data_IF_827970359511
#
_entry.id   IF_827970359511
#
_cell.length_a   1.000
_cell.length_b   1.000
_cell.length_c   1.000
_cell.angle_alpha   90.00
_cell.angle_beta   90.00
_cell.angle_gamma   90.00
#
_symmetry.space_group_name_H-M   'P 1'
#
loop_
_entity.id
_entity.type
_entity.pdbx_description
1 polymer ?
#
# COMPACT_ATOMS: atom_id res chain seq x y z
N UNK A 1 5.68 0.33 11.78
CA UNK A 1 4.51 1.67 11.76
C UNK A 1 2.92 1.28 11.94
N UNK A 2 2.32 1.71 12.33
CA UNK A 2 0.74 2.06 12.75
C UNK A 2 0.22 1.54 10.99
N UNK A 3 -0.87 0.36 11.23
CA UNK A 3 -1.41 0.06 9.89
C UNK A 3 -3.00 0.89 9.73
N UNK A 4 -3.44 1.75 9.81
CA UNK A 4 -5.02 2.74 9.39
C UNK A 4 -5.59 1.72 8.38
N UNK A 5 -6.74 0.78 9.02
CA UNK A 5 -7.69 0.49 7.81
C UNK A 5 -7.43 -0.67 7.16
N UNK A 6 -6.85 -1.49 8.22
CA UNK A 6 -6.30 -2.54 7.73
C UNK A 6 -7.64 -3.92 7.42
N UNK A 7 -8.85 -3.16 7.74
CA UNK A 7 -10.01 -3.90 7.44
C UNK A 7 -10.12 -3.56 6.15
N UNK A 8 -9.67 -2.78 5.52
CA UNK A 8 -10.12 -2.45 3.48
C UNK A 8 -8.99 -3.61 2.98
N UNK A 9 -7.71 -4.26 3.12
CA UNK A 9 -7.28 -4.95 2.55
C UNK A 9 -7.93 -6.41 2.90
N UNK A 10 -8.47 -6.75 4.31
CA UNK A 10 -9.12 -7.83 4.50
C UNK A 10 -10.56 -8.15 3.90
N UNK A 11 -11.25 -6.99 3.86
CA UNK A 11 -12.60 -6.66 2.97
C UNK A 11 -11.84 -7.47 1.58
N UNK A 12 -10.98 -7.40 0.93
CA UNK A 12 -10.46 -6.99 -0.49
C UNK A 12 -10.25 -8.62 -0.58
N UNK A 13 -9.41 -9.35 0.04
CA UNK A 13 -8.76 -10.49 0.34
C UNK A 13 -9.68 -11.96 -0.02
N UNK A 14 -10.62 -11.22 0.92
CA UNK A 14 -12.14 -11.81 1.22
C UNK A 14 -12.76 -12.55 -0.56
N UNK A 15 -12.58 -11.36 -1.14
CA UNK A 15 -13.47 -11.51 -2.71
C UNK A 15 -12.30 -12.02 -3.42
N UNK A 16 -10.76 -11.56 -3.40
CA UNK A 16 -9.84 -11.60 -4.08
C UNK A 16 -8.97 -13.03 -3.44
N UNK A 17 -8.98 -13.93 -3.51
CA UNK A 17 -8.56 -15.21 -2.52
C UNK A 17 -6.56 -14.81 -3.05
N UNK A 18 -6.25 -14.30 -4.24
CA UNK A 18 -4.61 -14.66 -4.62
C UNK A 18 -4.02 -13.12 -3.80
N UNK A 19 -4.90 -12.07 -3.51
CA UNK A 19 -4.04 -11.24 -2.95
C UNK A 19 -4.32 -11.47 -1.43
N UNK A 20 -4.73 -12.53 -0.91
CA UNK A 20 -4.60 -12.29 0.47
C UNK A 20 -3.23 -12.78 1.41
N UNK A 21 -2.67 -14.03 0.87
CA UNK A 21 -0.92 -14.37 1.28
C UNK A 21 -0.09 -13.31 1.14
N UNK A 22 0.29 -12.52 -0.31
CA UNK A 22 0.90 -11.32 -0.12
C UNK A 22 0.63 -10.51 0.30
N UNK A 23 -1.24 -9.73 0.54
CA UNK A 23 -1.42 -8.62 1.67
C UNK A 23 -0.81 -8.77 2.93
N UNK A 24 -1.11 -10.21 3.36
CA UNK A 24 -0.18 -10.34 4.86
C UNK A 24 0.84 -10.32 5.51
N UNK A 25 1.45 -10.55 4.12
CA UNK A 25 3.24 -10.46 4.58
C UNK A 25 3.10 -9.20 4.11
N UNK A 26 2.77 -8.05 3.76
CA UNK A 26 2.97 -6.68 3.29
C UNK A 26 2.43 -6.27 4.86
N UNK A 27 1.27 -6.44 5.04
CA UNK A 27 1.02 -6.11 6.28
C UNK A 27 2.13 -6.45 7.40
N UNK A 28 2.51 -7.59 7.27
CA UNK A 28 3.81 -7.73 8.43
C UNK A 28 4.63 -6.76 8.18
N UNK A 29 5.41 -7.23 7.07
CA UNK A 29 6.53 -6.41 6.81
C UNK A 29 6.29 -4.80 7.13
N UNK A 30 5.33 -4.36 6.69
CA UNK A 30 5.11 -2.96 7.39
C UNK A 30 4.69 -2.35 8.51
N UNK A 31 4.15 -3.17 9.42
CA UNK A 31 3.84 -3.02 10.76
C UNK A 31 5.28 -2.93 11.65
N UNK A 32 6.27 -4.40 11.31
CA UNK A 32 7.55 -4.05 11.52
C UNK A 32 8.39 -3.25 11.20
N UNK A 33 7.92 -2.49 10.28
CA UNK A 33 9.07 -1.58 9.66
C UNK A 33 9.12 -0.07 10.00
N UNK A 34 10.37 0.66 10.39
CA UNK A 34 10.85 1.98 10.99
C UNK A 34 10.93 3.27 9.80
N UNK A 35 10.23 2.98 8.45
CA UNK A 35 11.09 4.21 7.51
C UNK A 35 10.77 5.30 8.08
N UNK A 36 12.13 6.23 7.82
CA UNK A 36 11.82 7.48 8.01
C UNK A 36 11.39 8.83 7.31
N UNK A 37 11.58 8.39 6.32
CA UNK A 37 11.45 8.83 4.77
C UNK A 37 11.21 7.54 3.41
N UNK A 38 10.92 8.32 2.30
CA UNK A 38 10.48 7.78 1.15
C UNK A 38 11.56 7.01 0.48
N UNK A 39 13.04 7.25 1.22
CA UNK A 39 14.38 6.91 0.41
C UNK A 39 14.38 5.43 1.12
N UNK A 40 14.02 5.68 2.44
CA UNK A 40 14.06 4.40 3.14
C UNK A 40 13.31 3.35 3.02
N UNK A 41 11.81 3.64 2.55
CA UNK A 41 11.40 2.85 2.26
C UNK A 41 11.21 2.42 0.93
N UNK A 42 12.10 2.86 0.01
CA UNK A 42 12.13 2.56 -1.21
C UNK A 42 13.54 1.84 -1.50
N UNK A 43 13.95 1.72 -0.71
CA UNK A 43 15.41 0.36 -0.59
C UNK A 43 14.60 -0.64 -0.34
N UNK A 44 13.81 -0.58 0.49
CA UNK A 44 12.89 -2.35 1.07
C UNK A 44 11.73 -2.53 -0.07
N UNK A 45 11.21 -1.69 -0.78
CA UNK A 45 10.46 -1.35 -2.06
C UNK A 45 11.04 -1.31 -2.97
N UNK A 46 11.96 -1.45 -4.25
CA UNK A 46 12.47 -0.83 -5.26
C UNK A 46 11.67 -1.06 -6.32
N UNK A 47 9.98 -1.52 -6.25
CA UNK A 47 9.06 -1.04 -7.38
C UNK A 47 8.12 -0.39 -6.88
N UNK A 48 8.39 0.22 -5.47
CA UNK A 48 7.35 0.93 -4.95
C UNK A 48 7.23 2.67 -6.06
N UNK A 49 6.13 3.20 -6.12
CA UNK A 49 6.11 4.42 -6.86
C UNK A 49 5.95 5.42 -5.86
N UNK A 50 6.92 6.62 -5.47
CA UNK A 50 6.88 7.68 -4.48
C UNK A 50 5.74 8.66 -5.59
N UNK A 51 4.67 9.13 -4.59
CA UNK A 51 3.47 10.02 -6.25
C UNK A 51 3.79 11.12 -5.46
N UNK A 52 3.52 11.41 -4.13
CA UNK A 52 3.76 12.77 -3.41
C UNK A 52 4.74 12.43 -2.23
N UNK A 53 4.37 13.75 -1.57
CA UNK A 53 5.75 13.56 -0.46
C UNK A 53 4.79 12.48 0.66
N UNK A 54 3.58 12.20 0.32
CA UNK A 54 2.85 11.40 0.97
C UNK A 54 2.58 9.90 0.64
N UNK A 55 2.35 9.86 -0.44
CA UNK A 55 1.35 8.66 -1.47
C UNK A 55 2.05 8.21 -1.97
N UNK A 56 2.03 7.04 -1.53
CA UNK A 56 3.14 5.39 -2.12
C UNK A 56 2.01 4.45 -2.84
N UNK A 57 2.65 4.01 -3.90
CA UNK A 57 2.17 2.69 -5.03
C UNK A 57 3.28 1.63 -4.61
N UNK A 58 2.24 0.48 -4.03
CA UNK A 58 3.18 -1.02 -3.64
C UNK A 58 2.50 -1.56 -4.68
N UNK A 59 3.11 -2.38 -5.31
CA UNK A 59 2.90 -3.78 -6.00
C UNK A 59 3.11 -4.71 -5.16
N UNK A 60 1.70 -5.41 -5.15
CA UNK A 60 1.50 -6.79 -4.87
C UNK A 60 1.40 -7.96 -5.20
N UNK A 61 2.01 -8.83 -5.01
CA UNK A 61 2.11 -9.78 -5.82
C UNK A 61 2.63 -9.77 -7.41
N UNK A 62 3.51 -9.42 -7.31
CA UNK A 62 4.76 -8.99 -8.78
C UNK A 62 3.60 -7.82 -9.27
N UNK A 63 3.29 -7.70 -10.54
CA UNK A 63 2.35 -6.85 -10.58
C UNK A 63 0.92 -7.05 -11.05
N UNK A 64 0.54 -8.04 -10.13
CA UNK A 64 -1.16 -8.42 -10.25
C UNK A 64 -2.24 -7.61 -9.37
N UNK A 65 -1.34 -6.76 -8.40
CA UNK A 65 -2.22 -5.80 -7.47
C UNK A 65 -1.58 -4.76 -7.36
N UNK A 66 -2.46 -3.60 -7.11
CA UNK A 66 -1.56 -2.12 -6.55
C UNK A 66 -1.96 -1.55 -5.14
N UNK A 67 -1.65 -1.51 -4.27
CA UNK A 67 -2.10 -1.04 -3.03
C UNK A 67 -1.42 0.50 -2.88
N UNK A 68 -2.36 1.50 -2.81
CA UNK A 68 -2.15 2.83 -2.60
C UNK A 68 -2.37 3.30 -1.20
N UNK A 69 -1.14 4.17 -0.82
CA UNK A 69 -1.28 4.77 0.76
C UNK A 69 -0.37 5.68 0.89
N UNK A 70 -1.37 5.98 1.83
CA UNK A 70 -0.43 7.68 2.42
C UNK A 70 0.35 7.54 3.85
N UNK A 71 1.15 8.14 3.76
CA UNK A 71 2.66 7.25 4.99
C UNK A 71 2.75 8.67 5.74
N UNK A 72 2.90 8.86 7.33
CA UNK A 72 2.99 10.02 7.90
C UNK A 72 4.25 9.36 8.22
N UNK A 73 5.62 9.75 8.11
CA UNK A 73 6.55 8.84 8.25
C UNK A 73 6.95 9.57 10.28
N UNK A 74 6.66 10.62 9.99
CA UNK A 74 6.65 11.47 11.51
C UNK A 74 6.02 10.39 12.63
N UNK A 75 4.86 10.66 12.61
CA UNK A 75 3.99 9.88 13.08
C UNK A 75 3.51 8.25 13.20
N UNK A 76 4.78 7.90 12.11
CA UNK A 76 4.72 6.53 12.22
C UNK A 76 3.02 5.46 11.67
N UNK A 77 2.27 6.27 10.86
CA UNK A 77 1.57 5.83 10.09
C UNK A 77 1.37 5.41 8.72
N UNK A 78 0.52 4.73 8.48
CA UNK A 78 0.28 4.01 7.02
C UNK A 78 -1.14 4.24 7.35
N UNK A 79 -1.96 5.35 6.02
CA UNK A 79 -3.18 4.61 5.75
C UNK A 79 -3.63 3.89 4.45
N UNK A 80 -4.13 3.21 4.81
CA UNK A 80 -4.98 2.57 3.13
C UNK A 80 -5.63 3.34 2.48
N UNK A 81 -4.88 3.45 1.34
CA UNK A 81 -6.34 4.46 0.26
C UNK A 81 -6.86 3.58 -0.63
N UNK A 82 -6.46 2.64 -1.28
CA UNK A 82 -7.18 1.85 -2.59
C UNK A 82 -6.09 0.53 -2.17
N UNK A 83 -6.99 -0.46 -2.87
CA UNK A 83 -6.68 -2.07 -3.33
C UNK A 83 -7.09 -2.03 -4.18
N UNK A 84 -6.46 -2.75 -5.21
CA UNK A 84 -7.81 -3.14 -6.76
C UNK A 84 -5.85 -3.83 -7.91
N UNK A 85 -6.50 -4.19 -8.87
CA UNK A 85 -5.90 -5.11 -9.60
C UNK A 85 -5.20 -4.14 -10.55
N UNK A 86 -4.34 -4.44 -11.27
CA UNK A 86 -3.83 -3.56 -12.21
C UNK A 86 -4.15 -3.04 -13.58
N UNK A 87 -4.91 -3.44 -13.44
CA UNK A 87 -6.43 -2.99 -15.21
C UNK A 87 -7.27 -2.20 -14.19
N UNK A 88 -7.61 -2.59 -12.80
CA UNK A 88 -8.31 -1.61 -12.12
C UNK A 88 -7.53 0.06 -11.89
N UNK A 89 -6.31 -0.12 -11.55
CA UNK A 89 -5.72 1.04 -11.53
C UNK A 89 -5.24 1.18 -11.91
N UNK A 90 -5.42 0.99 -13.53
CA UNK A 90 -4.90 1.66 -14.42
C UNK A 90 -6.01 2.94 -15.28
N UNK A 91 -7.22 2.74 -14.43
CA UNK A 91 -8.63 3.47 -14.29
C UNK A 91 -8.70 4.53 -13.38
N UNK A 92 -7.84 4.34 -12.39
CA UNK A 92 -8.05 5.66 -11.50
C UNK A 92 -6.89 6.37 -12.04
N UNK A 93 -6.51 8.11 -11.00
CA UNK A 93 -5.71 8.58 -10.63
C UNK A 93 -5.19 8.15 -9.20
N UNK A 94 -4.34 7.42 -9.31
CA UNK A 94 -3.63 7.48 -8.06
C UNK A 94 -3.12 8.28 -7.37
N UNK A 95 -2.63 9.48 -7.40
CA UNK A 95 -2.26 10.23 -7.24
C UNK A 95 -3.25 11.67 -6.15
N UNK A 96 -4.47 11.34 -6.63
CA UNK A 96 -5.86 12.23 -6.26
C UNK A 96 -6.84 11.37 -5.82
N UNK A 97 -6.99 9.85 -5.86
CA UNK A 97 -8.04 9.24 -5.48
C UNK A 97 -7.64 9.27 -3.82
N UNK A 98 -9.06 9.12 -3.29
CA UNK A 98 -9.37 9.47 -1.62
C UNK A 98 -9.94 8.39 -0.93
N UNK A 99 -9.37 7.91 0.19
CA UNK A 99 -10.30 7.28 0.97
C UNK A 99 -11.53 7.01 1.05
N UNK A 100 -12.42 6.50 0.93
CA UNK A 100 -14.03 7.09 1.18
C UNK A 100 -14.66 6.20 2.06
#
# INVERSE_FOLDING_TARGET
MRIIAVSTLRNYWIKHKTAEQPLKSWIQEAANSTWRNSSKLKANYRNASILTSKRVVFNIKGNDFRLIVDIEYRLKIIFIVWIGTHKQYDKIDAKTISYD
#
